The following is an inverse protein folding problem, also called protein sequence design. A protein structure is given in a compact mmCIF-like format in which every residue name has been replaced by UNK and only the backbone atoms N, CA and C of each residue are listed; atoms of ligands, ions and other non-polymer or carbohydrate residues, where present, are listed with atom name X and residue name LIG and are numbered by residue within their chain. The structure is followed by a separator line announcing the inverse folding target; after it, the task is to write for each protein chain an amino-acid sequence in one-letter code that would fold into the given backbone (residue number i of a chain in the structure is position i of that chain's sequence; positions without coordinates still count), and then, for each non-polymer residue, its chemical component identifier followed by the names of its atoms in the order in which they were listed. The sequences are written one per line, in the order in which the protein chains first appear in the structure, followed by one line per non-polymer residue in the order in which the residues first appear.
data_IF_162362165613
#
_entry.id   IF_162362165613
#
_cell.length_a   1.000
_cell.length_b   1.000
_cell.length_c   1.000
_cell.angle_alpha   90.00
_cell.angle_beta   90.00
_cell.angle_gamma   90.00
#
_symmetry.space_group_name_H-M   'P 1'
#
loop_
_entity.id
_entity.type
_entity.pdbx_description
1 polymer ?
#
# COMPACT_ATOMS: atom_id res chain seq x y z
N UNK A 1 -26.85 3.28 3.81
CA UNK A 1 -25.64 4.80 4.20
C UNK A 1 -24.77 4.39 4.84
N UNK A 2 -23.46 3.74 4.30
CA UNK A 2 -22.14 3.40 4.71
C UNK A 2 -21.58 4.66 5.64
N UNK A 3 -22.21 4.33 7.18
CA UNK A 3 -21.48 5.38 7.98
C UNK A 3 -20.04 4.46 8.28
N UNK A 4 -18.96 4.66 7.53
CA UNK A 4 -17.33 4.34 8.26
C UNK A 4 -17.13 5.30 9.14
N UNK A 5 -17.35 5.25 10.44
CA UNK A 5 -16.64 5.89 11.79
C UNK A 5 -15.21 5.89 11.61
N UNK A 6 -14.36 6.76 10.43
CA UNK A 6 -13.06 7.12 10.93
C UNK A 6 -12.62 7.64 11.90
N UNK A 7 -12.38 6.59 12.69
CA UNK A 7 -11.55 7.25 14.45
C UNK A 7 -10.02 7.23 13.45
N UNK A 8 -10.50 8.09 12.38
CA UNK A 8 -8.80 9.57 11.89
C UNK A 8 -8.96 10.30 12.55
N UNK A 9 -8.79 10.99 13.80
CA UNK A 9 -8.25 12.25 14.02
C UNK A 9 -7.51 13.39 13.07
N UNK A 10 -7.64 13.19 11.86
CA UNK A 10 -6.26 13.87 11.20
C UNK A 10 -7.02 13.43 9.20
N UNK A 11 -7.12 14.79 8.62
CA UNK A 11 -7.19 15.53 7.22
C UNK A 11 -6.45 14.92 6.10
N UNK A 12 -6.68 13.76 5.90
CA UNK A 12 -5.58 13.25 4.60
C UNK A 12 -5.86 11.61 4.67
N UNK A 13 -6.84 11.20 4.87
CA UNK A 13 -6.53 9.61 4.24
C UNK A 13 -6.77 9.39 3.10
N UNK A 14 -5.11 8.67 2.91
CA UNK A 14 -4.98 7.78 1.06
C UNK A 14 -6.69 6.58 1.73
N UNK A 15 -6.81 6.80 -0.19
CA UNK A 15 -7.80 5.50 0.26
C UNK A 15 -7.52 4.80 -1.85
N UNK A 16 -7.76 3.66 -1.84
CA UNK A 16 -8.38 2.94 -2.98
C UNK A 16 -8.94 1.82 -2.70
N UNK A 17 -9.64 1.83 -3.93
CA UNK A 17 -10.74 0.65 -3.86
C UNK A 17 -9.95 -0.43 -4.87
N UNK A 18 -10.31 -1.64 -3.93
CA UNK A 18 -9.62 -3.49 -4.23
C UNK A 18 -10.46 -3.31 -6.17
N UNK A 19 -9.51 -4.10 -6.62
CA UNK A 19 -9.65 -4.17 -7.89
C UNK A 19 -11.00 -4.43 -8.37
N UNK A 20 -11.66 -5.67 -7.62
CA UNK A 20 -13.22 -5.85 -8.06
C UNK A 20 -14.22 -4.44 -7.64
N UNK A 21 -14.11 -3.91 -6.71
CA UNK A 21 -15.00 -2.60 -6.37
C UNK A 21 -16.01 -2.92 -5.27
N UNK A 22 -15.48 -4.49 -4.50
CA UNK A 22 -16.59 -4.93 -3.45
C UNK A 22 -15.22 -4.30 -1.82
N UNK A 23 -14.27 -3.96 -1.70
CA UNK A 23 -13.71 -3.52 -1.18
C UNK A 23 -13.20 -2.16 -1.37
N UNK A 24 -12.41 -1.53 -0.01
CA UNK A 24 -11.40 -0.30 -0.18
C UNK A 24 -10.50 -0.55 1.05
N UNK A 25 -9.07 -0.08 0.91
CA UNK A 25 -7.88 0.02 1.79
C UNK A 25 -7.99 1.75 2.30
N UNK A 26 -7.44 2.09 3.20
CA UNK A 26 -7.54 3.31 3.61
C UNK A 26 -5.93 3.28 4.20
N UNK A 27 -5.36 4.33 4.73
CA UNK A 27 -3.75 4.58 5.28
C UNK A 27 -4.17 5.70 6.26
N UNK A 28 -3.41 5.17 7.65
CA UNK A 28 -3.94 6.24 8.49
C UNK A 28 -2.63 7.23 9.14
N UNK A 29 -2.75 8.33 9.60
CA UNK A 29 -1.42 8.41 10.30
C UNK A 29 -1.21 7.87 11.51
N UNK A 30 -2.18 6.72 12.26
CA UNK A 30 -1.67 5.56 13.35
C UNK A 30 -0.91 4.55 13.04
N UNK A 31 -0.21 4.59 11.69
CA UNK A 31 0.87 3.68 11.15
C UNK A 31 -0.55 2.42 10.56
N UNK A 32 -1.84 2.41 10.54
CA UNK A 32 -1.78 0.96 9.95
C UNK A 32 -2.77 1.69 8.91
N UNK A 33 -2.75 0.50 7.96
CA UNK A 33 -3.44 0.40 6.78
C UNK A 33 -4.95 -0.57 6.84
N UNK A 34 -5.94 -0.37 7.02
CA UNK A 34 -7.05 -0.99 6.84
C UNK A 34 -7.36 -1.64 5.66
N UNK A 35 -8.62 -2.49 5.59
CA UNK A 35 -9.25 -3.63 4.60
C UNK A 35 -10.74 -3.34 4.82
N UNK A 36 -11.57 -2.53 4.30
CA UNK A 36 -12.66 -2.41 4.20
C UNK A 36 -13.57 -3.52 3.15
N UNK A 37 -14.74 -3.99 3.96
CA UNK A 37 -15.76 -4.48 2.70
C UNK A 37 -16.83 -3.73 2.59
N UNK A 38 -17.82 -3.51 1.36
CA UNK A 38 -18.33 -2.00 1.05
C UNK A 38 -19.67 -2.91 1.38
N UNK A 39 -19.70 -4.42 1.22
CA UNK A 39 -20.88 -4.78 1.24
C UNK A 39 -21.28 -5.31 2.61
N UNK A 40 -20.79 -5.58 3.49
CA UNK A 40 -21.07 -6.43 4.54
C UNK A 40 -20.80 -5.09 5.70
N UNK A 41 -20.17 -3.94 5.37
CA UNK A 41 -20.22 -2.37 6.48
C UNK A 41 -19.21 -2.93 7.59
N UNK A 42 -18.04 -3.30 7.03
CA UNK A 42 -17.02 -3.90 7.83
C UNK A 42 -15.73 -4.06 7.72
N UNK A 43 -15.00 -3.98 8.55
CA UNK A 43 -13.21 -3.55 8.78
C UNK A 43 -12.67 -5.56 8.43
N UNK A 44 -12.19 -5.98 7.51
CA UNK A 44 -11.60 -7.38 7.23
C UNK A 44 -10.48 -7.33 7.71
N UNK A 45 -9.59 -6.41 7.47
CA UNK A 45 -8.20 -6.50 7.71
C UNK A 45 -7.39 -5.62 8.94
N UNK A 46 -6.92 -5.37 9.28
CA UNK A 46 -5.44 -4.00 9.89
C UNK A 46 -4.09 -4.78 9.25
N UNK A 47 -3.84 -3.70 8.96
CA UNK A 47 -2.07 -4.08 8.68
C UNK A 47 -1.06 -2.74 9.40
N UNK A 48 -0.20 -3.74 10.41
CA UNK A 48 0.30 -3.00 10.98
C UNK A 48 1.42 -3.71 11.34
N UNK A 49 2.45 -2.77 11.90
CA UNK A 49 3.74 -3.67 11.95
C UNK A 49 4.41 -2.88 13.06
N UNK A 50 5.11 -3.72 14.61
CA UNK A 50 5.86 -2.56 15.80
C UNK A 50 6.77 -1.95 15.79
N UNK A 51 7.59 -1.89 14.40
CA UNK A 51 8.67 -1.18 13.94
C UNK A 51 8.19 -0.25 13.69
N UNK A 52 7.06 0.31 12.87
CA UNK A 52 6.79 1.41 11.83
C UNK A 52 5.70 2.31 12.88
N UNK A 53 6.25 3.57 13.39
CA UNK A 53 5.61 4.45 13.99
C UNK A 53 5.27 6.02 13.63
N UNK A 54 5.34 5.74 11.52
CA UNK A 54 4.79 6.80 11.15
C UNK A 54 3.88 6.87 10.00
N UNK A 55 2.99 7.91 10.06
CA UNK A 55 1.59 7.62 9.43
C UNK A 55 2.08 7.60 7.66
N UNK A 56 0.57 6.78 7.31
CA UNK A 56 0.96 6.70 5.70
C UNK A 56 0.15 7.50 4.77
N UNK A 57 0.94 7.95 3.74
CA UNK A 57 0.59 8.85 2.68
C UNK A 57 -0.15 8.47 1.58
N UNK A 58 0.19 7.26 0.91
CA UNK A 58 -0.58 7.33 0.01
C UNK A 58 -0.73 5.36 0.16
N UNK A 59 -1.74 4.77 -0.86
CA UNK A 59 -2.18 3.16 -0.78
C UNK A 59 -2.22 3.00 -2.27
N UNK A 60 -1.60 1.46 -2.77
CA UNK A 60 -2.13 1.37 -4.17
C UNK A 60 -2.05 -0.27 -3.75
N UNK A 61 -3.36 -1.29 -4.44
CA UNK A 61 -3.01 -2.67 -4.72
C UNK A 61 -2.71 -2.97 -6.06
N UNK A 62 -2.24 -4.22 -5.94
CA UNK A 62 -2.06 -5.03 -7.36
C UNK A 62 -3.11 -5.31 -8.21
N UNK A 63 -2.61 -5.59 -9.36
CA UNK A 63 -4.58 -5.66 -9.69
C UNK A 63 -5.15 -6.73 -9.31
N UNK A 64 -4.07 -7.71 -9.08
CA UNK A 64 -5.16 -9.43 -8.10
C UNK A 64 -5.56 -8.81 -6.91
N UNK A 65 -5.34 -7.24 -6.83
CA UNK A 65 -5.62 -7.36 -4.84
C UNK A 65 -4.78 -8.44 -4.08
N UNK A 66 -4.25 -9.23 -4.50
CA UNK A 66 -3.32 -9.81 -3.48
C UNK A 66 -2.39 -9.02 -2.62
N UNK A 67 -1.92 -7.77 -3.11
CA UNK A 67 -0.82 -7.58 -2.56
C UNK A 67 -1.36 -5.71 -2.43
N UNK A 68 -1.31 -5.22 -1.09
CA UNK A 68 -1.41 -3.98 -0.60
C UNK A 68 -0.24 -2.85 -0.79
N UNK A 69 0.46 -2.20 -1.34
CA UNK A 69 1.68 -0.97 -0.94
C UNK A 69 0.98 -0.20 -0.21
N UNK A 70 1.99 0.69 0.59
CA UNK A 70 1.49 1.75 1.42
C UNK A 70 2.57 2.41 1.24
N UNK A 71 2.75 3.32 1.04
CA UNK A 71 3.98 4.64 1.09
C UNK A 71 3.97 5.31 2.51
N UNK A 72 5.40 5.92 3.38
CA UNK A 72 5.24 5.88 4.53
C UNK A 72 6.28 7.46 4.81
N UNK A 73 5.92 7.85 6.15
CA UNK A 73 6.98 9.36 6.09
C UNK A 73 8.21 8.73 6.69
N UNK A 74 8.46 7.77 6.45
CA UNK A 74 9.62 7.12 6.93
C UNK A 74 10.81 6.85 5.73
N UNK A 75 10.20 7.63 4.55
CA UNK A 75 10.94 7.04 3.31
C UNK A 75 10.75 5.69 2.81
N UNK A 76 10.13 4.84 3.33
CA UNK A 76 9.36 3.38 3.15
C UNK A 76 8.27 3.48 2.31
N UNK A 77 8.25 2.05 1.37
CA UNK A 77 7.20 1.61 1.06
C UNK A 77 6.88 0.19 1.54
N UNK A 78 5.97 0.21 2.18
CA UNK A 78 6.00 -1.49 2.89
C UNK A 78 4.71 -2.52 2.13
N UNK A 79 4.66 -3.75 1.71
CA UNK A 79 4.57 -4.46 1.19
C UNK A 79 3.89 -4.82 1.63
N UNK A 80 2.28 -5.29 1.80
CA UNK A 80 1.52 -6.09 2.41
C UNK A 80 0.49 -7.16 1.94
N UNK A 81 0.52 -8.50 2.43
CA UNK A 81 -0.30 -10.01 2.08
C UNK A 81 -1.51 -9.32 2.24
N UNK A 82 -2.29 -9.55 1.27
CA UNK A 82 -3.75 -8.76 1.47
C UNK A 82 -4.78 -9.71 2.46
N UNK A 83 -4.41 -10.91 2.20
CA UNK A 83 -5.41 -12.35 2.62
C UNK A 83 -4.46 -12.79 3.66
N UNK A 84 -3.37 -12.52 4.38
CA UNK A 84 -2.36 -13.29 5.08
C UNK A 84 -2.42 -11.72 6.07
N UNK A 85 -2.50 -10.64 6.01
CA UNK A 85 -2.44 -9.87 6.58
C UNK A 85 -1.28 -9.34 7.33
N UNK A 86 0.27 -10.48 6.60
CA UNK A 86 1.64 -9.89 6.90
C UNK A 86 2.67 -9.09 6.03
N UNK A 87 3.47 -8.08 6.76
CA UNK A 87 4.17 -7.65 5.67
C UNK A 87 5.05 -8.53 5.29
N UNK A 88 5.36 -8.61 3.60
CA UNK A 88 6.05 -9.23 2.53
C UNK A 88 7.22 -8.76 2.23
N UNK A 89 7.40 -7.77 2.72
CA UNK A 89 8.41 -6.93 2.02
C UNK A 89 8.77 -5.16 2.13
N UNK A 90 9.65 -4.52 2.15
CA UNK A 90 9.87 -3.43 2.49
C UNK A 90 10.99 -2.63 0.83
N UNK A 91 9.83 -1.79 0.86
CA UNK A 91 10.84 -1.14 -0.54
C UNK A 91 11.87 0.46 -0.27
N UNK A 92 12.50 0.46 -0.12
CA UNK A 92 13.43 1.20 0.18
C UNK A 92 14.34 2.13 -0.59
N UNK A 93 15.07 3.44 -0.50
CA UNK A 93 15.90 3.97 -1.22
C UNK A 93 15.33 5.40 -2.13
N UNK A 94 13.97 5.68 -1.11
CA UNK A 94 14.05 7.48 -1.19
C UNK A 94 14.33 8.08 -0.32
N UNK A 95 15.18 9.43 -0.51
CA UNK A 95 15.39 10.22 0.89
C UNK A 95 14.82 10.91 1.24
N UNK A 96 13.18 11.00 1.36
CA UNK A 96 11.99 11.99 1.95
C UNK A 96 10.96 11.04 1.96
N UNK A 97 10.05 11.81 2.52
CA UNK A 97 9.08 11.06 2.69
C UNK A 97 8.39 9.97 1.45
N UNK A 98 7.71 9.34 0.85
CA UNK A 98 6.97 9.02 -0.10
C UNK A 98 5.55 9.34 -0.42
N UNK A 99 5.33 10.24 -1.27
CA UNK A 99 3.79 11.40 -1.37
C UNK A 99 2.81 10.16 -2.41
N UNK A 100 3.53 9.75 -3.24
CA UNK A 100 2.37 9.02 -3.54
C UNK A 100 2.66 7.95 -3.92
N UNK A 101 2.08 6.47 -4.64
CA UNK A 101 2.10 5.74 -5.29
C UNK A 101 0.95 5.10 -6.46
N UNK A 102 1.48 4.55 -7.48
CA UNK A 102 0.53 3.81 -8.30
C UNK A 102 0.81 3.00 -8.90
N UNK A 103 -0.02 1.84 -9.26
CA UNK A 103 0.10 0.42 -10.02
C UNK A 103 0.08 0.35 -11.42
N UNK A 104 0.80 0.35 -12.71
CA UNK A 104 0.31 0.29 -14.18
C UNK A 104 -0.81 -0.56 -14.44
N UNK A 105 -1.21 -0.16 -15.44
CA UNK A 105 -2.89 -0.75 -15.48
C UNK A 105 -2.38 -2.27 -15.87
N UNK A 106 -1.42 -2.82 -16.42
CA UNK A 106 -0.39 -4.17 -16.43
C UNK A 106 -0.41 -4.69 -15.61
N UNK A 107 -0.13 -3.98 -14.57
CA UNK A 107 0.58 -4.16 -12.97
C UNK A 107 1.63 -4.96 -12.79
N UNK A 108 2.77 -4.76 -14.41
CA UNK A 108 3.95 -4.71 -14.05
C UNK A 108 4.77 -4.19 -13.36
N UNK A 109 4.55 -2.59 -12.84
CA UNK A 109 5.42 -1.90 -12.31
C UNK A 109 4.41 -0.92 -11.38
N UNK A 110 5.64 -0.36 -10.32
CA UNK A 110 4.56 0.31 -9.41
C UNK A 110 5.60 1.66 -9.52
N UNK A 111 5.07 2.72 -9.81
CA UNK A 111 5.52 4.00 -9.64
C UNK A 111 5.39 4.53 -7.94
N UNK A 112 6.67 5.01 -7.76
CA UNK A 112 6.90 6.09 -6.06
C UNK A 112 6.82 7.13 -6.52
N UNK A 113 6.37 8.50 -5.92
CA UNK A 113 6.61 9.61 -6.08
C UNK A 113 7.04 10.08 -4.18
N UNK A 114 8.22 11.50 -4.09
CA UNK A 114 8.73 11.50 -2.74
C UNK A 114 9.21 12.81 -2.97
N UNK A 115 8.82 13.37 -1.52
CA UNK A 115 9.89 14.48 -1.87
C UNK A 115 10.80 14.76 -1.59
N UNK A 116 11.44 13.96 -2.00
CA UNK A 116 13.13 13.90 -2.54
C UNK A 116 13.06 14.38 -3.74
N UNK A 117 12.14 15.33 -4.06
CA UNK A 117 12.00 15.13 -5.52
C UNK A 117 12.07 13.91 -6.84
N UNK A 118 12.39 12.50 -6.57
CA UNK A 118 12.42 11.66 -7.52
C UNK A 118 10.92 11.28 -7.72
N UNK A 119 10.99 10.44 -9.06
CA UNK A 119 9.70 9.01 -9.23
C UNK A 119 10.79 7.82 -9.56
N UNK A 120 10.39 6.87 -8.48
CA UNK A 120 10.86 5.82 -8.43
C UNK A 120 10.05 4.27 -9.32
N UNK A 121 10.43 3.84 -10.77
CA UNK A 121 9.70 2.78 -11.19
C UNK A 121 10.43 1.74 -10.67
N UNK A 122 9.62 0.61 -9.96
CA UNK A 122 10.07 -0.63 -9.58
C UNK A 122 9.03 -1.75 -10.40
N UNK A 123 9.83 -2.10 -11.25
CA UNK A 123 9.35 -3.32 -11.93
C UNK A 123 9.60 -4.50 -11.62
N UNK A 124 8.62 -5.08 -11.42
CA UNK A 124 8.16 -6.69 -10.55
C UNK A 124 8.15 -7.73 -12.14
N UNK A 125 9.13 -8.63 -11.93
CA UNK A 125 9.85 -9.57 -13.22
C UNK A 125 8.88 -10.82 -12.61
N UNK A 126 8.51 -11.06 -11.09
CA UNK A 126 8.27 -12.34 -10.54
C UNK A 126 6.46 -12.50 -9.96
N UNK A 127 5.64 -11.27 -10.51
CA UNK A 127 4.42 -11.24 -9.64
C UNK A 127 3.22 -12.76 -10.10
N UNK A 128 4.01 -12.85 -11.60
CA UNK A 128 3.16 -13.69 -12.49
C UNK A 128 2.68 -15.48 -12.12
N UNK A 129 4.07 -16.00 -11.34
CA UNK A 129 4.38 -17.72 -11.42
C UNK A 129 4.38 -17.89 -10.00
N UNK A 130 3.07 -18.33 -8.81
CA UNK A 130 3.91 -18.86 -7.33
C UNK A 130 4.14 -18.01 -6.71
N UNK A 131 3.21 -17.96 -5.67
CA UNK A 131 3.55 -17.73 -3.78
C UNK A 131 4.90 -17.85 -3.51
N UNK A 132 6.05 -16.85 -3.76
CA UNK A 132 7.24 -17.16 -3.20
C UNK A 132 7.75 -15.94 -3.43
N UNK A 133 8.14 -15.46 -2.33
CA UNK A 133 9.14 -14.71 -1.64
C UNK A 133 9.58 -13.53 -3.00
N UNK A 134 9.30 -12.34 -2.62
CA UNK A 134 10.17 -10.98 -3.11
C UNK A 134 11.32 -10.55 -3.00
N UNK A 135 11.90 -11.55 -3.93
CA UNK A 135 13.92 -11.88 -4.00
C UNK A 135 14.44 -10.59 -4.76
N UNK A 136 13.95 -9.78 -5.54
CA UNK A 136 14.49 -8.73 -6.37
C UNK A 136 13.82 -7.90 -6.69
N UNK A 137 13.98 -6.32 -6.54
CA UNK A 137 13.57 -5.81 -7.15
C UNK A 137 14.74 -4.63 -7.68
N UNK A 138 13.94 -4.12 -9.24
CA UNK A 138 14.82 -3.40 -10.05
C UNK A 138 14.46 -1.65 -9.85
N UNK A 139 15.35 -1.04 -9.14
CA UNK A 139 14.94 0.13 -9.33
C UNK A 139 15.26 1.18 -10.34
N UNK A 140 15.10 1.27 -11.21
CA UNK A 140 15.21 2.68 -12.06
C UNK A 140 14.81 4.39 -11.95
N UNK A 141 16.19 4.77 -11.99
CA UNK A 141 16.02 6.29 -11.74
C UNK A 141 15.66 6.63 -13.17
#
# INVERSE_FOLDING_TARGET
MLLVYFYTLKVNVPFRFFPNGDAFATGSDDASCRLFDIRADRELNTYTHDNILCGITSVAFSISGRILFGGYDDWTCNVWDTLKGERVGVLTGHENRVSCLGVSVDGMALCTGSWDSTLKVIRHYLLSKRCGLLTSFQVWA
#
